data_IF_289823605981
#
_entry.id   IF_289823605981
#
_cell.length_a   1.000
_cell.length_b   1.000
_cell.length_c   1.000
_cell.angle_alpha   90.00
_cell.angle_beta   90.00
_cell.angle_gamma   90.00
#
_symmetry.space_group_name_H-M   'P 1'
#
loop_
_entity.id
_entity.type
_entity.pdbx_description
1 polymer ?
#
# COMPACT_ATOMS: atom_id res chain seq x y z
N UNK A 1 7.71 -7.93 -0.56
CA UNK A 1 7.32 -7.24 0.13
C UNK A 1 8.64 -5.67 -0.14
N UNK A 2 8.38 -4.37 -0.48
CA UNK A 2 8.99 -3.62 -1.02
C UNK A 2 8.72 -2.35 -0.03
N UNK A 3 10.18 -1.45 -0.30
CA UNK A 3 9.98 -0.07 0.06
C UNK A 3 8.90 0.76 -0.72
N UNK A 4 7.89 1.61 0.09
CA UNK A 4 7.05 1.80 -0.69
C UNK A 4 7.35 2.72 -1.88
N UNK A 5 8.86 3.55 -1.56
CA UNK A 5 9.40 4.39 -2.52
C UNK A 5 9.44 3.95 -3.89
N UNK A 6 9.81 2.76 -3.82
CA UNK A 6 10.01 1.78 -5.33
C UNK A 6 8.69 1.49 -5.98
N UNK A 7 7.80 1.62 -5.92
CA UNK A 7 6.69 1.66 -6.29
C UNK A 7 6.46 2.56 -7.52
N UNK A 8 6.06 1.93 -8.92
CA UNK A 8 5.60 2.79 -9.91
C UNK A 8 4.59 2.33 -10.42
N UNK A 9 3.87 2.87 -11.72
CA UNK A 9 2.93 2.22 -12.08
C UNK A 9 2.91 0.81 -13.16
N UNK A 10 4.68 0.83 -13.59
CA UNK A 10 5.34 0.18 -14.47
C UNK A 10 5.20 -1.27 -13.25
N UNK A 11 6.16 -1.43 -12.54
CA UNK A 11 6.04 -2.32 -11.46
C UNK A 11 4.77 -3.06 -10.79
N UNK A 12 4.19 -2.44 -10.77
CA UNK A 12 2.64 -2.69 -10.15
C UNK A 12 2.10 -3.52 -11.42
N UNK A 13 1.98 -3.07 -12.53
CA UNK A 13 0.70 -3.83 -13.40
C UNK A 13 2.13 -5.33 -13.84
N UNK A 14 3.24 -5.06 -13.66
CA UNK A 14 4.13 -6.60 -13.63
C UNK A 14 4.44 -7.50 -12.89
N UNK A 15 4.23 -7.20 -11.57
CA UNK A 15 3.36 -7.70 -10.16
C UNK A 15 2.48 -8.59 -9.99
N UNK A 16 1.61 -7.72 -10.77
CA UNK A 16 0.17 -8.01 -10.79
C UNK A 16 -0.11 -9.23 -12.03
N UNK A 17 0.59 -8.55 -13.23
CA UNK A 17 0.51 -9.83 -14.40
C UNK A 17 1.11 -11.22 -13.71
N UNK A 18 2.20 -11.15 -12.79
CA UNK A 18 2.89 -12.30 -12.51
C UNK A 18 1.59 -13.25 -11.35
N UNK A 19 0.58 -12.32 -11.17
CA UNK A 19 -0.59 -12.92 -9.99
C UNK A 19 0.07 -12.66 -8.54
N UNK A 20 1.19 -12.02 -8.44
CA UNK A 20 1.16 -11.85 -6.88
C UNK A 20 1.05 -10.22 -6.50
N UNK A 21 0.78 -10.36 -5.18
CA UNK A 21 0.48 -9.34 -4.51
C UNK A 21 1.34 -8.16 -4.12
N UNK A 22 0.55 -6.72 -4.12
CA UNK A 22 1.57 -5.89 -3.82
C UNK A 22 1.30 -5.26 -2.63
N UNK A 23 2.72 -5.41 -1.82
CA UNK A 23 2.14 -4.94 -0.35
C UNK A 23 3.86 -4.18 0.62
N UNK A 24 3.59 -2.84 1.21
CA UNK A 24 4.58 -2.39 1.53
C UNK A 24 4.43 -2.15 3.26
N UNK A 25 5.55 -2.04 3.41
CA UNK A 25 6.01 -1.97 5.13
C UNK A 25 7.48 -1.17 5.62
N UNK A 26 7.33 -0.28 6.62
CA UNK A 26 5.91 -0.05 7.12
C UNK A 26 5.25 1.28 6.39
N UNK A 27 4.07 1.92 6.24
CA UNK A 27 3.84 3.22 5.92
C UNK A 27 3.02 3.80 6.93
N UNK A 28 3.72 4.87 7.21
CA UNK A 28 3.01 5.67 8.50
C UNK A 28 2.63 6.64 8.05
N UNK A 29 2.80 7.50 6.61
CA UNK A 29 2.34 8.66 6.03
C UNK A 29 1.25 8.85 5.45
N UNK A 30 0.73 9.55 5.73
CA UNK A 30 -0.58 9.72 4.69
C UNK A 30 -0.61 9.41 3.21
N UNK A 31 0.98 10.63 3.05
CA UNK A 31 0.60 11.17 1.38
C UNK A 31 1.27 9.40 0.87
N UNK A 32 2.16 9.06 1.77
CA UNK A 32 3.09 7.76 0.77
C UNK A 32 1.64 6.70 1.19
N UNK A 33 0.36 6.97 1.79
CA UNK A 33 -0.68 5.41 1.59
C UNK A 33 -1.66 6.04 0.55
N UNK A 34 -1.57 7.41 0.11
CA UNK A 34 -2.35 8.05 -0.72
C UNK A 34 -1.58 7.33 -2.40
N UNK A 35 -0.13 7.75 -2.02
CA UNK A 35 0.54 7.64 -3.81
C UNK A 35 0.45 5.96 -3.73
N UNK A 36 0.37 5.13 -2.71
CA UNK A 36 0.18 3.84 -2.99
C UNK A 36 -1.35 2.90 -3.28
N UNK A 37 -2.07 3.81 -2.96
CA UNK A 37 -3.90 3.66 -3.07
C UNK A 37 -4.00 3.96 -4.75
N UNK A 38 -3.42 5.03 -5.05
CA UNK A 38 -3.36 5.72 -6.08
C UNK A 38 -2.79 4.46 -7.48
N UNK A 39 -1.59 4.26 -7.21
CA UNK A 39 -0.79 2.90 -8.04
C UNK A 39 -1.62 1.20 -7.98
N UNK A 40 -2.40 1.57 -7.04
CA UNK A 40 -3.41 0.35 -7.37
C UNK A 40 -2.63 -0.63 -6.68
N UNK A 41 -1.45 -0.34 -5.49
CA UNK A 41 -1.11 -1.63 -4.78
C UNK A 41 -2.27 -2.27 -3.61
N UNK A 42 -2.05 -3.60 -3.07
CA UNK A 42 -3.07 -4.66 -2.52
C UNK A 42 -3.10 -4.01 -1.18
N UNK A 43 -1.98 -3.56 -0.75
CA UNK A 43 -2.19 -3.19 0.96
C UNK A 43 -0.96 -2.97 1.31
N UNK A 44 -1.27 -2.11 2.59
CA UNK A 44 0.02 -1.34 3.35
C UNK A 44 -0.26 -1.89 4.39
N UNK A 45 0.91 -2.43 5.23
CA UNK A 45 1.29 -2.72 6.61
C UNK A 45 2.18 -1.16 7.46
N UNK A 46 0.75 -0.83 8.56
CA UNK A 46 1.72 0.51 8.72
C UNK A 46 1.23 0.26 10.91
N UNK A 47 1.62 0.58 11.39
CA UNK A 47 2.46 0.94 12.74
C UNK A 47 0.77 1.88 13.34
N UNK A 48 0.45 2.97 12.40
CA UNK A 48 -0.56 4.33 12.44
C UNK A 48 -1.60 3.72 12.41
N UNK A 49 -2.31 2.72 13.35
CA UNK A 49 -3.81 1.98 12.58
C UNK A 49 -4.63 3.19 13.27
N UNK A 50 -4.68 4.09 13.88
CA UNK A 50 -5.33 5.55 14.18
C UNK A 50 -6.03 6.39 13.24
N UNK A 51 -4.60 6.10 12.09
CA UNK A 51 -4.80 6.91 11.31
C UNK A 51 -5.68 6.48 10.27
N UNK A 52 -5.54 5.03 10.01
CA UNK A 52 -6.15 3.86 8.69
C UNK A 52 -7.50 3.01 9.02
N UNK A 53 -7.61 3.04 10.62
CA UNK A 53 -9.15 2.34 11.09
C UNK A 53 -10.09 2.82 10.33
N UNK A 54 -10.39 1.75 9.60
CA UNK A 54 -12.35 1.49 9.35
C UNK A 54 -13.15 1.18 10.65
N UNK A 55 -12.53 2.16 11.57
CA UNK A 55 -13.86 0.94 12.35
C UNK A 55 -15.32 1.47 12.39
N UNK A 56 -15.93 -0.59 12.02
CA UNK A 56 -16.96 -0.28 11.98
C UNK A 56 -17.92 -0.17 13.82
N UNK A 57 -18.27 0.83 13.16
CA UNK A 57 -18.94 1.14 14.99
C UNK A 57 -20.02 -0.26 15.36
N UNK A 58 -19.84 -0.92 16.44
CA UNK A 58 -20.26 -1.67 17.23
C UNK A 58 -21.76 -1.16 17.59
#
# INVERSE_FOLDING_TARGET
MCNHALWDAAVVAQVKGWGLRTLSYTVNDDWAAQRLFDLGTDGIITDRVDLFSSALPY
#
